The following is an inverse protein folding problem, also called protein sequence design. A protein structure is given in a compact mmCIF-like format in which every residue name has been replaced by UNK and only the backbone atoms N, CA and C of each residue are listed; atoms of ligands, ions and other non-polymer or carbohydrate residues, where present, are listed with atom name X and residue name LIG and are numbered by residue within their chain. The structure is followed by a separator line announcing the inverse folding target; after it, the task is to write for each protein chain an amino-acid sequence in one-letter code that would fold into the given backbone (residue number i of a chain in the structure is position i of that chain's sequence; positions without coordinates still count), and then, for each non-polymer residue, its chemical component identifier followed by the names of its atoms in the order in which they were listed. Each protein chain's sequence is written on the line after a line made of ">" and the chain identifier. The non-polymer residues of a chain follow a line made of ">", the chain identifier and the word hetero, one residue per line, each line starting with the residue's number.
data_IF_784851127634
#
_entry.id   IF_784851127634
#
_cell.length_a   1.000
_cell.length_b   1.000
_cell.length_c   1.000
_cell.angle_alpha   90.00
_cell.angle_beta   90.00
_cell.angle_gamma   90.00
#
_symmetry.space_group_name_H-M   'P 1'
#
loop_
_entity.id
_entity.type
_entity.pdbx_description
1 polymer ?
#
# COMPACT_ATOMS: atom_id res chain seq x y z
N UNK A 1 25.08 -3.94 6.45
CA UNK A 1 23.99 -4.49 6.22
C UNK A 1 22.65 -3.88 7.81
N UNK A 2 21.95 -3.02 7.21
CA UNK A 2 20.73 -2.63 7.62
C UNK A 2 20.33 -3.81 8.60
N UNK A 3 19.83 -3.38 9.82
CA UNK A 3 18.88 -4.51 10.22
C UNK A 3 17.67 -3.98 10.74
N UNK A 4 16.53 -4.62 9.92
CA UNK A 4 15.39 -5.06 10.15
C UNK A 4 14.86 -4.95 11.38
N UNK A 5 14.17 -4.22 11.64
CA UNK A 5 13.68 -3.48 12.75
C UNK A 5 12.93 -5.27 13.28
N UNK A 6 13.00 -5.67 14.19
CA UNK A 6 12.14 -6.84 14.07
C UNK A 6 10.86 -6.47 15.36
N UNK A 7 9.37 -6.32 15.50
CA UNK A 7 8.45 -5.55 15.87
C UNK A 7 8.62 -5.92 17.87
N UNK A 8 9.23 -4.88 18.16
CA UNK A 8 9.37 -4.60 19.61
C UNK A 8 8.22 -4.97 20.55
N UNK A 9 7.56 -5.30 21.90
CA UNK A 9 6.37 -4.90 22.49
C UNK A 9 6.44 -3.34 22.65
N UNK A 10 5.51 -3.13 22.12
CA UNK A 10 5.02 -1.69 22.45
C UNK A 10 4.69 -1.05 23.60
N UNK A 11 5.58 0.03 24.28
CA UNK A 11 5.57 0.78 25.24
C UNK A 11 4.47 1.60 25.09
N UNK A 12 3.52 1.35 25.80
CA UNK A 12 1.46 1.68 25.45
C UNK A 12 1.83 3.09 25.92
N UNK A 13 1.21 3.96 25.09
CA UNK A 13 0.74 4.99 25.24
C UNK A 13 -0.83 4.93 25.61
N UNK A 14 -1.81 5.93 26.44
CA UNK A 14 -3.18 4.95 26.97
C UNK A 14 -4.29 5.01 25.90
N UNK A 15 -3.96 5.32 24.99
CA UNK A 15 -5.39 4.93 24.07
C UNK A 15 -4.94 3.86 22.41
N UNK A 16 -3.64 3.65 22.48
CA UNK A 16 -3.71 3.06 20.85
C UNK A 16 -4.15 1.09 21.81
N UNK A 17 -4.91 0.55 21.11
CA UNK A 17 -5.01 -0.76 21.77
C UNK A 17 -3.91 -1.80 20.92
N UNK A 18 -2.91 -2.38 21.73
CA UNK A 18 -2.29 -3.38 21.01
C UNK A 18 -2.63 -4.74 19.77
N UNK A 19 -1.99 -4.64 18.97
CA UNK A 19 -2.49 -5.34 17.90
C UNK A 19 -2.98 -7.21 18.37
N UNK A 20 -4.03 -7.29 18.27
CA UNK A 20 -4.75 -8.25 18.35
C UNK A 20 -3.66 -9.89 18.63
N UNK A 21 -3.48 -10.77 19.16
CA UNK A 21 -2.64 -11.64 19.39
C UNK A 21 -2.72 -12.74 17.89
N UNK A 22 -3.98 -12.68 17.69
CA UNK A 22 -4.83 -13.13 16.33
C UNK A 22 -4.36 -12.38 15.00
N UNK A 23 -4.26 -11.08 14.95
CA UNK A 23 -3.52 -10.37 14.05
C UNK A 23 -1.69 -10.68 13.43
N UNK A 24 -1.08 -11.05 15.04
CA UNK A 24 0.36 -11.62 14.81
C UNK A 24 0.21 -13.03 14.46
N UNK A 25 -0.40 -13.55 15.13
CA UNK A 25 -0.80 -15.38 14.37
C UNK A 25 -0.64 -15.51 12.97
N UNK A 26 -1.00 -14.90 12.08
CA UNK A 26 -1.17 -14.57 10.77
C UNK A 26 -0.08 -14.13 9.72
N UNK A 27 0.53 -13.46 10.61
CA UNK A 27 1.53 -12.49 9.41
C UNK A 27 3.13 -13.21 9.89
N UNK A 28 3.86 -12.58 8.98
CA UNK A 28 5.54 -13.02 8.18
C UNK A 28 6.33 -13.02 9.60
N UNK A 29 6.64 -13.85 10.46
CA UNK A 29 7.60 -14.55 11.03
C UNK A 29 9.16 -13.13 10.84
N UNK A 30 9.81 -13.00 11.37
CA UNK A 30 11.38 -11.80 11.14
C UNK A 30 12.30 -13.18 10.40
N UNK A 31 12.33 -14.36 10.56
CA UNK A 31 12.96 -15.38 9.89
C UNK A 31 12.43 -15.55 7.91
N UNK A 32 11.21 -15.20 7.75
CA UNK A 32 10.20 -15.03 6.63
C UNK A 32 10.24 -14.10 5.93
N UNK A 33 10.43 -13.12 6.75
CA UNK A 33 10.92 -11.37 6.09
C UNK A 33 12.27 -11.93 5.42
N UNK A 34 13.62 -12.11 6.41
CA UNK A 34 14.13 -12.39 5.78
C UNK A 34 14.77 -13.28 4.49
N UNK A 35 13.32 -14.65 4.31
CA UNK A 35 13.60 -15.20 3.57
C UNK A 35 13.15 -14.62 2.50
N UNK A 36 12.03 -13.60 2.61
CA UNK A 36 11.35 -12.79 1.19
C UNK A 36 12.26 -12.35 0.73
N UNK A 37 13.33 -11.51 1.58
CA UNK A 37 14.15 -10.49 1.36
C UNK A 37 14.96 -11.15 0.20
N UNK A 38 15.64 -12.58 0.55
CA UNK A 38 16.09 -12.95 0.04
C UNK A 38 15.96 -13.59 -1.25
N UNK A 39 14.48 -14.06 -1.54
CA UNK A 39 13.46 -14.69 -2.78
C UNK A 39 13.83 -13.83 -3.97
N UNK A 40 13.23 -11.86 -3.09
CA UNK A 40 13.10 -10.87 -3.98
C UNK A 40 14.28 -10.95 -4.62
N UNK A 41 15.90 -10.56 -4.21
CA UNK A 41 16.96 -10.71 -4.70
C UNK A 41 17.22 -11.69 -5.68
N UNK A 42 16.82 -12.71 -5.37
CA UNK A 42 17.21 -13.90 -7.14
C UNK A 42 16.03 -13.56 -7.55
N UNK A 43 15.25 -12.41 -7.79
CA UNK A 43 14.35 -12.11 -9.08
C UNK A 43 15.20 -11.98 -10.68
N UNK A 44 14.44 -12.51 -11.54
CA UNK A 44 15.95 -12.90 -12.88
C UNK A 44 16.06 -11.12 -13.50
N UNK A 45 17.26 -11.51 -14.07
CA UNK A 45 17.92 -10.36 -14.26
C UNK A 45 17.05 -10.11 -16.09
N UNK A 46 16.62 -8.84 -16.46
CA UNK A 46 16.87 -7.93 -15.87
C UNK A 46 15.80 -6.96 -15.01
N UNK A 47 14.91 -7.85 -14.56
CA UNK A 47 13.95 -7.03 -13.55
C UNK A 47 14.52 -6.57 -12.24
N UNK A 48 13.76 -5.49 -12.11
CA UNK A 48 14.18 -4.69 -10.80
C UNK A 48 13.03 -4.92 -10.00
N UNK A 49 13.10 -5.58 -9.19
CA UNK A 49 12.38 -6.11 -7.76
C UNK A 49 12.72 -4.98 -6.92
N UNK A 50 11.25 -4.74 -6.07
CA UNK A 50 11.26 -4.12 -4.75
C UNK A 50 11.51 -4.88 -3.65
N UNK A 51 12.71 -4.29 -2.47
CA UNK A 51 12.84 -5.17 -1.51
C UNK A 51 12.16 -5.30 -0.81
N UNK A 52 12.14 -5.78 0.84
CA UNK A 52 10.93 -6.07 1.69
C UNK A 52 10.53 -4.97 2.30
N UNK A 53 11.29 -3.86 2.51
CA UNK A 53 10.85 -2.70 3.02
C UNK A 53 9.88 -1.55 1.98
N UNK A 54 10.22 -1.70 1.16
CA UNK A 54 9.56 -1.10 -0.14
C UNK A 54 8.15 -1.81 -0.44
N UNK A 55 8.47 -3.45 -0.72
CA UNK A 55 7.23 -3.85 -0.57
C UNK A 55 6.21 -3.73 0.32
N UNK A 56 6.59 -3.59 1.64
CA UNK A 56 5.55 -3.64 2.81
C UNK A 56 4.57 -2.04 2.79
N UNK A 57 5.86 -1.23 2.46
CA UNK A 57 5.43 0.51 1.87
C UNK A 57 4.21 0.15 0.46
N UNK A 58 4.67 -0.55 0.14
CA UNK A 58 3.72 -0.82 -1.68
C UNK A 58 2.61 -1.64 -1.67
N UNK A 59 2.45 -2.71 -0.76
CA UNK A 59 0.91 -2.95 -0.18
C UNK A 59 0.03 -2.49 0.55
N UNK A 60 0.53 -1.48 1.73
CA UNK A 60 -0.23 -0.76 1.91
C UNK A 60 -0.63 0.56 1.27
N UNK A 61 -0.07 1.11 0.24
CA UNK A 61 -0.52 1.95 -0.94
C UNK A 61 -1.86 1.26 -1.79
N UNK A 62 -1.52 -0.15 -2.19
CA UNK A 62 -2.32 -1.15 -2.83
C UNK A 62 -3.69 -1.44 -2.05
N UNK A 63 -3.50 -1.38 -0.71
CA UNK A 63 -5.04 -1.75 0.43
C UNK A 63 -5.43 -0.15 0.30
N UNK A 64 -4.50 0.62 0.63
CA UNK A 64 -5.85 2.10 0.62
C UNK A 64 -6.24 2.55 -0.68
N UNK A 65 -6.10 2.04 -1.95
CA UNK A 65 -6.49 2.48 -2.90
C UNK A 65 -8.07 2.91 -3.17
N UNK A 66 -8.75 3.55 -3.63
CA UNK A 66 -10.24 4.06 -3.56
C UNK A 66 -11.03 2.59 -4.48
N UNK A 67 -10.19 1.77 -5.52
CA UNK A 67 -10.70 0.87 -5.81
C UNK A 67 -10.02 -0.34 -5.54
N UNK A 68 -11.13 -1.50 -5.56
CA UNK A 68 -10.38 -3.34 -5.47
C UNK A 68 -9.39 -3.55 -6.22
N UNK A 69 -8.49 -3.51 -6.20
CA UNK A 69 -6.98 -4.30 -6.91
C UNK A 69 -6.43 -6.09 -6.85
N UNK A 70 -6.92 -6.40 -8.00
CA UNK A 70 -6.71 -8.04 -7.65
C UNK A 70 -5.13 -7.77 -7.62
N UNK A 71 -4.68 -9.43 -7.07
CA UNK A 71 -3.22 -10.03 -6.79
C UNK A 71 -2.79 -10.10 -8.20
N UNK A 72 -3.62 -10.55 -9.13
CA UNK A 72 -2.59 -10.62 -10.82
C UNK A 72 -2.54 -9.30 -11.43
N UNK A 73 -3.36 -7.80 -10.74
CA UNK A 73 -2.60 -6.44 -11.00
C UNK A 73 -1.43 -5.60 -10.59
N UNK A 74 -1.46 -5.90 -9.07
CA UNK A 74 -0.14 -5.41 -8.71
C UNK A 74 0.82 -6.48 -8.22
N UNK A 75 0.63 -7.44 -8.28
CA UNK A 75 2.21 -8.95 -8.21
C UNK A 75 3.25 -8.34 -8.76
N UNK A 76 3.12 -7.74 -10.45
CA UNK A 76 3.79 -8.08 -11.25
C UNK A 76 4.90 -6.70 -11.18
N UNK A 77 3.92 -5.83 -10.52
CA UNK A 77 4.71 -4.44 -10.05
C UNK A 77 6.12 -4.73 -9.24
N UNK A 78 6.06 -5.88 -7.80
CA UNK A 78 6.75 -6.21 -6.76
C UNK A 78 7.89 -7.08 -7.64
N UNK A 79 7.88 -7.66 -8.55
CA UNK A 79 8.89 -8.20 -9.37
C UNK A 79 10.10 -7.61 -10.05
N UNK A 80 8.99 -6.05 -10.77
CA UNK A 80 9.58 -4.82 -11.44
C UNK A 80 8.86 -4.20 -11.57
N UNK A 81 9.61 -2.28 -11.36
CA UNK A 81 9.18 -1.62 -11.21
C UNK A 81 7.94 -1.24 -12.17
N UNK A 82 8.29 -1.12 -13.50
CA UNK A 82 7.92 -0.85 -14.59
C UNK A 82 6.16 -2.05 -14.84
N UNK A 83 6.40 -3.17 -13.97
CA UNK A 83 5.50 -4.60 -14.45
C UNK A 83 5.65 -5.10 -14.66
N UNK A 84 7.01 -5.23 -15.57
CA UNK A 84 7.15 -6.37 -16.62
C UNK A 84 6.99 -7.62 -16.36
N UNK A 85 6.15 -8.60 -17.09
CA UNK A 85 5.96 -9.94 -16.01
C UNK A 85 7.39 -10.73 -16.37
N UNK A 86 7.17 -11.24 -15.50
CA UNK A 86 8.16 -12.34 -15.24
C UNK A 86 8.45 -13.29 -16.49
N UNK A 87 9.65 -14.23 -16.82
CA UNK A 87 9.98 -14.60 -17.62
C UNK A 87 8.89 -16.54 -17.59
N UNK A 88 8.69 -16.73 -18.69
CA UNK A 88 8.30 -17.97 -18.48
C UNK A 88 8.94 -19.03 -17.95
N UNK A 89 10.34 -19.13 -17.94
CA UNK A 89 11.37 -20.15 -17.35
C UNK A 89 11.52 -19.74 -15.72
N UNK A 90 10.94 -18.84 -15.16
CA UNK A 90 11.18 -18.88 -13.63
C UNK A 90 10.88 -20.36 -12.94
N UNK A 91 11.61 -20.54 -12.11
CA UNK A 91 11.68 -21.82 -10.84
C UNK A 91 10.03 -21.91 -10.53
N UNK A 92 9.56 -22.99 -10.65
CA UNK A 92 7.94 -22.76 -9.89
C UNK A 92 7.99 -22.68 -8.98
N UNK A 93 8.77 -23.52 -8.03
CA UNK A 93 9.03 -23.36 -6.77
C UNK A 93 9.32 -21.95 -6.02
N UNK A 94 10.33 -21.57 -6.50
CA UNK A 94 10.40 -19.98 -6.15
C UNK A 94 9.46 -18.65 -6.17
N UNK A 95 8.98 -18.70 -7.05
CA UNK A 95 7.56 -18.30 -7.70
C UNK A 95 6.07 -18.27 -6.57
N UNK A 96 6.14 -19.94 -6.60
CA UNK A 96 5.01 -20.21 -5.45
C UNK A 96 5.20 -19.91 -4.14
N UNK A 97 6.83 -19.55 -3.77
CA UNK A 97 7.04 -19.41 -2.37
C UNK A 97 7.17 -18.37 -2.53
N UNK A 98 7.37 -17.66 -2.66
CA UNK A 98 7.95 -15.91 -3.08
C UNK A 98 6.33 -15.40 -3.18
N UNK A 99 5.62 -15.18 -3.69
CA UNK A 99 4.36 -15.10 -4.11
C UNK A 99 3.29 -15.63 -2.56
N UNK A 100 3.68 -16.72 -2.08
CA UNK A 100 2.93 -17.75 -1.05
C UNK A 100 3.17 -16.11 0.59
N UNK A 101 4.68 -15.78 0.24
CA UNK A 101 5.19 -14.62 1.38
C UNK A 101 4.29 -13.51 1.46
N UNK A 102 4.26 -13.12 0.04
CA UNK A 102 3.92 -11.47 -0.35
C UNK A 102 2.33 -11.22 -0.39
N UNK A 103 1.54 -12.81 -0.50
CA UNK A 103 0.53 -12.17 -0.19
C UNK A 103 -0.20 -13.07 1.00
N UNK A 104 0.34 -13.66 1.97
CA UNK A 104 0.47 -13.46 2.92
C UNK A 104 0.78 -12.33 4.23
N UNK A 105 1.41 -11.37 3.50
CA UNK A 105 1.61 -10.11 4.09
C UNK A 105 0.72 -9.01 3.81
N UNK A 106 0.40 -9.34 3.02
CA UNK A 106 -0.62 -8.26 2.55
C UNK A 106 -2.18 -7.98 2.96
N UNK A 107 -2.12 -9.74 3.17
CA UNK A 107 -3.77 -10.33 3.72
C UNK A 107 -3.38 -9.86 5.34
N UNK A 108 -2.05 -9.70 5.79
CA UNK A 108 -1.74 -9.34 7.49
C UNK A 108 -2.11 -7.91 7.40
N UNK A 109 -1.27 -7.10 6.87
CA UNK A 109 -1.62 -5.91 6.58
C UNK A 109 -2.97 -5.48 6.14
N UNK A 110 -3.84 -5.80 5.73
CA UNK A 110 -5.50 -5.72 5.06
C UNK A 110 -6.02 -6.27 6.41
N UNK A 111 -5.83 -7.06 6.93
CA UNK A 111 -6.72 -7.16 8.11
C UNK A 111 -6.23 -6.25 9.46
N UNK A 112 -4.99 -5.70 9.64
CA UNK A 112 -4.76 -5.08 10.65
C UNK A 112 -5.42 -3.03 10.38
N UNK A 113 -5.10 -2.82 8.83
CA UNK A 113 -5.50 -1.79 8.80
C UNK A 113 -6.80 -1.61 8.81
N UNK A 114 -7.57 -2.56 8.22
CA UNK A 114 -8.55 -2.42 7.95
C UNK A 114 -10.07 -2.81 9.39
N UNK A 115 -9.31 -3.95 10.18
CA UNK A 115 -9.74 -4.07 10.93
C UNK A 115 -9.63 -3.41 12.20
N UNK A 116 -8.16 -3.38 12.79
CA UNK A 116 -7.52 -3.00 13.82
C UNK A 116 -7.43 -1.24 13.54
N UNK A 117 -7.31 -0.84 12.79
CA UNK A 117 -6.63 1.26 12.29
C UNK A 117 -5.32 0.83 12.84
N UNK A 118 -4.47 -0.01 12.72
CA UNK A 118 -3.44 -0.09 13.09
C UNK A 118 -2.19 -1.59 12.96
N UNK A 119 -1.02 -1.13 12.52
CA UNK A 119 -0.15 -1.91 12.42
C UNK A 119 1.01 -2.03 12.07
N UNK A 120 2.27 -2.93 12.27
CA UNK A 120 3.56 -2.36 12.57
C UNK A 120 4.46 -2.56 11.23
N UNK A 121 4.62 -1.37 10.28
CA UNK A 121 5.50 -1.07 9.47
C UNK A 121 6.93 -1.81 9.77
N UNK A 122 7.56 -2.27 8.65
CA UNK A 122 8.78 -2.65 8.15
C UNK A 122 9.81 -1.63 7.84
N UNK A 123 10.74 -1.11 8.96
CA UNK A 123 10.87 -0.31 9.10
C UNK A 123 12.87 -0.56 8.99
N UNK A 124 13.80 0.48 8.27
CA UNK A 124 15.17 0.17 8.53
C UNK A 124 15.48 1.10 9.90
N UNK A 125 16.32 0.77 10.54
CA UNK A 125 16.40 1.20 12.15
C UNK A 125 18.38 1.04 11.73
N UNK A 126 18.71 2.69 11.83
CA UNK A 126 19.87 3.06 11.45
C UNK A 126 20.78 3.49 13.25
N UNK A 127 21.66 2.82 13.02
CA UNK A 127 22.35 2.91 14.91
C UNK A 127 23.25 3.19 14.67
N UNK A 128 23.88 3.23 15.62
CA UNK A 128 26.22 3.03 15.90
C UNK A 128 25.99 1.94 15.95
N UNK A 129 25.64 0.56 15.61
CA UNK A 129 25.69 -0.72 15.88
C UNK A 129 25.77 -1.13 14.23
N UNK A 130 24.67 -0.42 13.84
CA UNK A 130 24.12 -0.94 12.17
C UNK A 130 23.75 0.37 11.36
N UNK A 131 25.24 1.22 11.06
CA UNK A 131 25.11 2.19 10.51
C UNK A 131 24.76 1.92 8.81
N UNK A 132 24.25 2.80 8.36
CA UNK A 132 24.31 2.95 6.77
C UNK A 132 25.48 2.37 6.16
N UNK A 133 25.55 1.50 5.12
CA UNK A 133 26.44 1.31 3.89
C UNK A 133 26.97 2.55 3.07
N UNK A 134 28.45 2.59 3.26
CA UNK A 134 28.87 4.18 2.40
C UNK A 134 28.79 3.63 1.04
N UNK A 135 28.29 4.56 0.36
CA UNK A 135 28.00 4.15 -1.12
C UNK A 135 29.68 4.10 -1.52
N UNK A 136 29.08 3.53 -3.27
CA UNK A 136 30.76 3.84 -3.78
C UNK A 136 30.86 4.87 -4.78
N UNK A 137 32.42 4.93 -4.77
CA UNK A 137 32.78 6.38 -5.59
C UNK A 137 31.68 6.48 -6.60
N UNK A 138 31.24 8.01 -6.66
CA UNK A 138 30.47 8.11 -7.66
C UNK A 138 29.34 8.19 -7.44
N UNK A 139 28.56 7.24 -6.72
CA UNK A 139 27.16 7.32 -6.67
C UNK A 139 26.47 8.36 -6.09
N UNK A 140 25.67 9.19 -6.53
CA UNK A 140 24.56 9.57 -5.72
C UNK A 140 23.81 9.57 -4.68
N UNK A 141 23.59 10.00 -3.44
CA UNK A 141 22.99 9.52 -2.20
C UNK A 141 21.67 9.36 -2.53
N UNK A 142 20.58 8.70 -2.49
CA UNK A 142 19.23 8.98 -2.74
C UNK A 142 18.58 9.77 -0.96
N UNK A 143 18.97 9.70 -0.59
CA UNK A 143 18.40 9.72 0.83
C UNK A 143 19.33 11.30 1.30
N UNK A 144 20.34 12.02 0.37
CA UNK A 144 20.86 13.36 1.30
C UNK A 144 20.04 14.25 1.16
N UNK A 145 20.35 15.17 2.40
CA UNK A 145 19.06 15.38 2.93
C UNK A 145 18.22 15.97 3.44
N UNK A 146 18.01 14.33 3.35
CA UNK A 146 16.55 13.74 5.09
C UNK A 146 17.33 13.85 6.01
N UNK A 147 16.51 14.10 6.81
CA UNK A 147 16.84 13.62 8.30
C UNK A 147 16.84 12.32 8.89
N UNK A 148 17.82 11.98 9.38
CA UNK A 148 17.97 10.58 9.90
C UNK A 148 16.81 9.84 10.32
N UNK A 149 15.61 10.54 10.91
CA UNK A 149 13.98 9.41 10.95
C UNK A 149 13.81 9.43 9.47
N UNK A 150 13.49 10.34 8.19
CA UNK A 150 12.85 10.12 7.35
C UNK A 150 13.97 9.11 6.55
N UNK A 151 15.26 9.14 6.51
CA UNK A 151 16.74 8.16 6.13
C UNK A 151 15.91 7.10 6.38
N UNK A 152 14.99 6.53 7.63
CA UNK A 152 14.98 5.01 8.05
C UNK A 152 13.22 5.07 7.55
N UNK A 153 12.59 5.79 7.36
CA UNK A 153 11.22 5.31 6.48
C UNK A 153 11.42 5.73 4.86
N UNK A 154 12.06 6.60 4.37
CA UNK A 154 12.11 6.73 2.98
C UNK A 154 11.98 5.46 1.97
N UNK A 155 12.70 4.36 2.33
CA UNK A 155 12.49 3.05 1.72
C UNK A 155 10.86 2.48 1.53
N UNK A 156 10.30 2.29 2.43
CA UNK A 156 9.68 1.76 3.10
C UNK A 156 8.15 2.76 2.29
N UNK A 157 8.48 4.86 2.46
CA UNK A 157 7.61 5.71 1.87
C UNK A 157 7.90 5.65 0.00
N UNK A 158 8.78 5.44 -0.48
CA UNK A 158 9.24 4.92 -1.61
C UNK A 158 8.05 3.82 -2.09
N UNK A 159 8.18 2.93 -1.86
CA UNK A 159 7.44 1.28 -1.89
C UNK A 159 5.91 2.04 -2.07
N UNK A 160 5.10 2.84 -0.49
CA UNK A 160 4.12 3.27 -1.32
C UNK A 160 3.60 4.19 -2.40
N UNK A 161 4.65 4.87 -2.61
CA UNK A 161 4.88 6.18 -3.79
C UNK A 161 4.62 5.67 -5.21
N UNK A 162 5.34 4.40 -4.89
CA UNK A 162 5.23 3.20 -6.21
C UNK A 162 4.21 2.89 -6.59
N UNK A 163 3.48 2.23 -5.17
CA UNK A 163 1.88 2.16 -5.67
C UNK A 163 1.05 3.09 -6.55
N UNK A 164 0.85 4.26 -5.80
CA UNK A 164 0.56 5.49 -6.16
C UNK A 164 0.61 6.14 -7.33
N UNK A 165 1.48 5.79 -7.70
CA UNK A 165 1.99 6.06 -9.29
C UNK A 165 1.66 5.04 -10.20
N UNK A 166 1.76 3.78 -9.86
CA UNK A 166 1.23 2.67 -10.30
C UNK A 166 -0.35 2.75 -10.64
N UNK A 167 -0.84 3.01 -9.66
CA UNK A 167 -2.51 2.82 -9.65
C UNK A 167 -2.98 4.52 -8.94
N UNK A 168 -2.95 5.45 -10.15
CA UNK A 168 -3.48 7.11 -9.69
C UNK A 168 -4.56 6.67 -9.00
N UNK A 169 -5.40 5.90 -8.99
CA UNK A 169 -6.51 6.81 -8.54
C UNK A 169 -6.83 7.49 -7.05
N UNK A 170 -6.18 7.14 -6.01
CA UNK A 170 -5.55 7.25 -4.79
C UNK A 170 -5.20 9.10 -5.07
N UNK A 171 -3.88 9.18 -5.75
CA UNK A 171 -3.68 10.18 -6.24
C UNK A 171 -4.42 11.66 -7.11
N UNK A 172 -5.57 10.61 -7.64
CA UNK A 172 -5.84 11.76 -8.25
C UNK A 172 -7.62 12.01 -7.63
N UNK A 173 -7.65 11.44 -6.42
CA UNK A 173 -9.18 12.12 -5.81
C UNK A 173 -9.36 13.61 -5.44
N UNK A 174 -9.99 14.43 -5.64
CA UNK A 174 -10.00 15.70 -5.78
C UNK A 174 -11.04 15.74 -3.75
N UNK A 175 -10.14 15.35 -2.94
CA UNK A 175 -9.85 15.45 -1.59
C UNK A 175 -8.80 16.06 -0.94
N UNK A 176 -8.94 16.98 -0.29
CA UNK A 176 -7.67 17.72 0.50
C UNK A 176 -6.96 17.10 1.45
N UNK A 177 -8.14 16.24 2.30
CA UNK A 177 -7.76 15.30 3.56
C UNK A 177 -6.85 14.06 2.95
N UNK A 178 -6.94 13.74 1.75
CA UNK A 178 -5.93 12.59 0.69
C UNK A 178 -4.85 13.21 0.84
N UNK A 179 -4.71 14.42 0.08
CA UNK A 179 -3.56 15.44 -0.55
C UNK A 179 -2.47 15.63 0.80
N UNK A 180 -3.74 15.88 1.81
CA UNK A 180 -2.27 16.67 3.07
C UNK A 180 -2.31 14.86 4.37
N UNK A 181 -2.81 14.06 3.61
CA UNK A 181 -2.12 12.41 4.34
C UNK A 181 -1.14 12.13 3.42
N UNK A 182 -1.29 12.76 2.21
CA UNK A 182 -0.46 11.84 1.31
C UNK A 182 1.24 12.77 1.35
N UNK A 183 1.20 14.24 1.48
CA UNK A 183 1.88 15.04 1.99
C UNK A 183 2.55 14.63 3.21
N UNK A 184 2.02 14.25 3.87
CA UNK A 184 2.51 14.19 5.75
C UNK A 184 3.72 12.05 5.24
N UNK A 185 3.01 11.89 4.38
CA UNK A 185 3.92 10.35 4.23
C UNK A 185 4.90 10.97 3.28
N UNK A 186 5.18 11.75 1.93
CA UNK A 186 6.34 12.28 1.24
C UNK A 186 7.06 12.84 1.37
N UNK A 187 6.93 13.69 2.99
CA UNK A 187 7.89 14.60 3.58
C UNK A 187 9.35 13.71 4.31
N UNK A 188 8.94 12.26 3.77
CA UNK A 188 10.12 11.25 3.73
C UNK A 188 10.82 10.95 3.07
N UNK A 189 10.48 11.95 1.83
CA UNK A 189 11.14 11.65 0.29
C UNK A 189 11.88 12.89 -0.25
N UNK A 190 12.64 12.75 -0.90
CA UNK A 190 14.04 13.80 -1.59
C UNK A 190 12.85 15.02 -2.07
N UNK A 191 12.49 16.13 -1.95
CA UNK A 191 12.01 17.21 -1.96
C UNK A 191 12.76 17.31 -3.50
N UNK A 192 12.20 17.57 -4.91
CA UNK A 192 12.77 17.70 -6.00
C UNK A 192 12.61 19.12 -6.25
N UNK A 193 11.34 19.68 -5.94
CA UNK A 193 10.97 20.98 -6.16
C UNK A 193 11.16 22.05 -5.22
N UNK A 194 11.12 23.29 -5.07
CA UNK A 194 10.75 24.47 -3.87
C UNK A 194 10.00 24.37 -3.49
N UNK A 195 8.45 24.12 -4.23
CA UNK A 195 7.09 23.47 -3.40
C UNK A 195 7.13 22.65 -2.30
N UNK A 196 7.56 21.44 -2.48
CA UNK A 196 8.04 20.74 -2.19
C UNK A 196 8.77 20.58 -1.03
N UNK A 197 10.00 21.43 -1.05
CA UNK A 197 10.78 21.70 0.13
C UNK A 197 10.09 22.81 1.06
N UNK A 198 8.99 23.70 1.06
CA UNK A 198 8.17 24.71 1.41
C UNK A 198 7.09 23.80 1.98
N UNK A 199 6.31 22.88 1.42
CA UNK A 199 5.97 22.00 1.92
C UNK A 199 6.45 21.33 3.29
N UNK A 200 7.20 20.34 2.93
CA UNK A 200 7.97 19.87 4.20
C UNK A 200 8.59 20.36 5.04
N UNK A 201 9.10 21.51 5.00
CA UNK A 201 9.66 22.95 6.00
C UNK A 201 8.02 23.31 6.79
N UNK A 202 7.15 23.08 6.69
CA UNK A 202 6.05 23.98 6.87
C UNK A 202 5.47 22.31 7.59
N UNK A 203 5.40 21.08 7.22
CA UNK A 203 5.08 19.90 7.95
C UNK A 203 6.18 19.77 9.00
N UNK A 204 7.73 19.69 8.70
CA UNK A 204 8.65 19.65 10.23
C UNK A 204 8.31 21.01 11.10
N UNK A 205 7.80 21.74 10.80
CA UNK A 205 7.76 23.19 12.14
C UNK A 205 6.16 22.98 12.49
N UNK A 206 4.94 22.75 12.09
CA UNK A 206 3.96 22.53 12.47
C UNK A 206 3.91 21.18 13.34
N UNK A 207 4.61 19.62 12.77
CA UNK A 207 4.08 18.60 13.31
C UNK A 207 5.58 18.00 13.59
N UNK A 208 6.46 18.72 13.76
CA UNK A 208 7.94 18.07 14.17
C UNK A 208 8.05 16.58 14.82
N UNK A 209 9.07 15.92 14.17
CA UNK A 209 8.80 14.41 14.16
C UNK A 209 9.98 13.75 15.05
N UNK A 210 10.61 13.69 16.52
CA UNK A 210 11.52 14.43 17.02
C UNK A 210 12.14 12.90 17.18
N UNK A 211 11.73 11.63 17.16
CA UNK A 211 11.94 10.58 17.14
C UNK A 211 11.18 9.21 15.71
N UNK A 212 12.17 8.39 15.77
CA UNK A 212 11.45 7.29 15.04
C UNK A 212 9.95 6.53 14.86
N UNK A 213 9.88 6.87 16.36
CA UNK A 213 9.10 5.96 17.25
C UNK A 213 7.47 7.13 16.60
N UNK A 214 8.00 8.44 16.74
CA UNK A 214 6.74 9.61 16.62
C UNK A 214 6.33 9.37 14.96
N UNK A 215 7.61 9.25 14.60
CA UNK A 215 7.38 9.19 13.01
C UNK A 215 6.60 7.97 12.18
N UNK A 216 6.54 6.39 13.33
CA UNK A 216 5.92 5.47 12.69
C UNK A 216 4.56 5.59 12.94
N UNK A 217 4.11 6.43 14.56
CA UNK A 217 2.90 6.78 15.11
C UNK A 217 2.35 7.54 13.27
N UNK A 218 2.40 8.30 13.30
CA UNK A 218 2.25 9.19 12.01
C UNK A 218 1.90 8.55 10.92
N UNK A 219 3.05 7.50 10.86
CA UNK A 219 2.62 7.07 9.26
C UNK A 219 1.43 5.68 9.03
N UNK A 220 1.80 4.89 10.09
CA UNK A 220 0.38 4.35 10.91
C UNK A 220 -0.94 4.87 11.08
N UNK A 221 -1.00 6.14 11.52
CA UNK A 221 -1.87 6.98 11.85
C UNK A 221 -2.34 7.66 10.45
N UNK A 222 -1.60 7.87 9.43
CA UNK A 222 -2.04 9.01 7.80
C UNK A 222 -2.54 7.41 7.08
N UNK A 223 -1.82 6.33 7.20
CA UNK A 223 -2.50 5.05 6.99
C UNK A 223 -4.09 4.65 7.10
N UNK A 224 -4.48 4.81 7.98
CA UNK A 224 -5.62 4.82 8.50
C UNK A 224 -6.62 5.41 7.74
N UNK A 225 -6.35 6.70 8.24
CA UNK A 225 -7.27 8.09 7.87
C UNK A 225 -6.88 7.81 6.20
N UNK A 226 -6.18 7.10 5.60
CA UNK A 226 -6.59 7.17 3.96
C UNK A 226 -7.36 6.24 3.59
N UNK A 227 -7.30 4.63 4.85
CA UNK A 227 -7.71 3.93 4.52
C UNK A 227 -9.77 3.89 5.02
N UNK A 228 -9.75 4.82 5.49
CA UNK A 228 -10.99 5.61 6.09
C UNK A 228 -11.67 6.12 5.14
N UNK A 229 -10.69 7.15 4.71
CA UNK A 229 -11.27 8.38 3.40
C UNK A 229 -11.73 7.46 2.07
N UNK A 230 -11.39 6.49 1.85
CA UNK A 230 -11.21 5.81 0.57
C UNK A 230 -12.46 4.57 0.77
N UNK A 231 -12.72 4.47 1.63
CA UNK A 231 -13.40 3.11 2.10
C UNK A 231 -14.90 3.17 1.22
N UNK A 232 -15.41 4.38 1.12
CA UNK A 232 -16.73 4.73 0.64
C UNK A 232 -16.57 4.26 -0.76
N UNK A 233 -15.21 5.14 -1.44
CA UNK A 233 -15.54 5.03 -2.98
C UNK A 233 -15.16 3.07 -3.13
N UNK A 234 -14.35 2.53 -2.88
CA UNK A 234 -14.08 1.30 -3.18
C UNK A 234 -15.24 0.50 -2.97
N UNK A 235 -15.97 0.22 -1.69
CA UNK A 235 -17.21 -0.44 -1.97
C UNK A 235 -18.67 0.40 -2.45
N UNK A 236 -18.19 1.48 -3.29
CA UNK A 236 -19.75 2.47 -3.79
C UNK A 236 -20.23 1.16 -4.77
N UNK A 237 -21.41 0.66 -4.91
CA UNK A 237 -21.98 -0.21 -5.71
C UNK A 237 -22.76 0.97 -6.52
N UNK A 238 -21.95 0.84 -7.84
CA UNK A 238 -22.95 1.44 -9.49
C UNK A 238 -24.14 1.60 -9.30
N UNK A 239 -25.29 1.94 -8.74
CA UNK A 239 -26.62 1.46 -9.25
C UNK A 239 -26.96 1.50 -10.66
N UNK A 240 -26.50 0.16 -12.06
CA UNK A 240 -27.12 0.43 -12.70
C UNK A 240 -28.68 0.79 -12.98
N UNK A 241 -29.02 2.34 -13.31
CA UNK A 241 -30.09 2.46 -13.78
C UNK A 241 -30.09 1.99 -15.29
N UNK A 242 -30.95 1.05 -15.17
CA UNK A 242 -31.81 0.78 -16.48
C UNK A 242 -32.35 1.48 -17.36
N UNK A 243 -31.93 1.48 -18.85
CA UNK A 243 -31.98 2.48 -19.36
C UNK A 243 -33.76 2.48 -19.74
N UNK A 244 -34.23 1.14 -20.04
CA UNK A 244 -35.67 1.23 -19.88
C UNK A 244 -36.45 0.91 -18.95
N UNK A 245 -37.29 1.52 -18.78
CA UNK A 245 -38.70 1.64 -17.66
C UNK A 245 -38.93 -0.15 -17.68
N UNK A 246 -39.09 -0.85 -15.95
CA UNK A 246 -39.69 -1.94 -16.09
C UNK A 246 -41.23 -2.13 -16.65
N UNK A 247 -41.15 -2.80 -17.53
CA UNK A 247 -42.41 -3.15 -18.36
C UNK A 247 -43.65 -4.00 -16.98
N UNK A 248 -44.22 -3.11 -16.68
CA UNK A 248 -45.30 -4.00 -15.77
C UNK A 248 -45.97 -4.91 -16.63
N UNK A 249 -46.08 -5.86 -15.84
CA UNK A 249 -46.92 -7.50 -16.22
C UNK A 249 -48.49 -7.45 -16.81
N UNK A 250 -48.94 -6.66 -16.52
CA UNK A 250 -50.42 -5.79 -16.90
C UNK A 250 -50.26 -5.01 -18.48
N UNK A 251 -48.77 -4.63 -18.49
CA UNK A 251 -48.89 -3.29 -19.62
C UNK A 251 -48.54 -3.65 -20.54
N UNK A 252 -48.74 -2.92 -21.99
CA UNK A 252 -48.75 -3.17 -23.13
C UNK A 252 -47.02 -4.22 -23.49
N UNK A 253 -47.09 -4.95 -24.24
CA UNK A 253 -46.09 -5.75 -24.49
C UNK A 253 -45.28 -4.75 -25.53
N UNK A 254 -43.91 -4.67 -25.33
CA UNK A 254 -43.22 -4.04 -25.87
C UNK A 254 -42.84 -4.62 -27.45
N UNK A 255 -42.98 -5.61 -27.45
CA UNK A 255 -43.40 -6.48 -29.42
C UNK A 255 -44.29 -5.88 -30.22
N UNK A 256 -45.29 -4.81 -29.46
CA UNK A 256 -46.05 -4.52 -30.63
C UNK A 256 -47.28 -5.10 -30.88
N UNK A 257 -47.65 -6.34 -30.02
CA UNK A 257 -48.18 -7.41 -30.62
C UNK A 257 -49.60 -7.02 -29.62
N UNK A 258 -49.72 -5.40 -29.14
CA UNK A 258 -51.10 -5.44 -28.40
C UNK A 258 -51.62 -6.21 -26.85
N UNK A 259 -50.86 -7.53 -27.16
CA UNK A 259 -50.92 -8.12 -26.05
C UNK A 259 -50.37 -7.65 -24.63
N UNK A 260 -50.88 -8.04 -23.47
CA UNK A 260 -50.32 -7.64 -22.16
C UNK A 260 -49.19 -8.38 -21.93
N UNK A 261 -47.92 -8.11 -21.51
CA UNK A 261 -46.61 -8.46 -21.35
C UNK A 261 -46.64 -9.81 -20.93
N UNK A 262 -47.60 -10.12 -19.48
CA UNK A 262 -47.87 -11.17 -18.93
C UNK A 262 -48.37 -12.78 -19.95
N UNK A 263 -48.81 -11.96 -20.99
CA UNK A 263 -49.57 -12.85 -22.11
C UNK A 263 -48.90 -12.94 -23.23
N UNK A 264 -47.61 -12.44 -23.38
CA UNK A 264 -46.73 -12.52 -24.48
C UNK A 264 -45.08 -13.02 -23.80
N UNK A 265 -44.70 -12.03 -23.79
CA UNK A 265 -43.41 -12.48 -23.15
C UNK A 265 -42.86 -12.74 -21.85
N UNK A 266 -43.58 -12.29 -20.77
CA UNK A 266 -43.97 -12.73 -19.38
C UNK A 266 -44.15 -14.07 -18.92
N UNK A 267 -44.37 -14.86 -19.71
CA UNK A 267 -44.74 -16.21 -19.30
C UNK A 267 -43.82 -16.92 -18.67
N UNK A 268 -43.10 -17.08 -18.24
CA UNK A 268 -42.44 -17.94 -17.42
C UNK A 268 -42.61 -18.28 -16.38
#
# INVERSE_FOLDING_TARGET
>A
MAHLRAPKEATMQPNALPPSNAARAHDLTDAEFAELDDLLLETPEPLEPVDAVMLDGFLCGVIVQPVLLESATWLPHVFDFDGTPLPDDVKPEWLARTTALILRRHAALNRAIVEDGWFDPLVLEFDDEHPREPLAEGEVDPMAGLSPVSQSLMPWVAGFQHAAVCFPDLAEMPDDAVMSALARLYRHLPAETDEEREVVATLDREHPLATLDDAMEELVVTIADLQDLTSEQRYKVDTVKRETPKVGRNDPCPCGSGKKFKKCHGTT
#
